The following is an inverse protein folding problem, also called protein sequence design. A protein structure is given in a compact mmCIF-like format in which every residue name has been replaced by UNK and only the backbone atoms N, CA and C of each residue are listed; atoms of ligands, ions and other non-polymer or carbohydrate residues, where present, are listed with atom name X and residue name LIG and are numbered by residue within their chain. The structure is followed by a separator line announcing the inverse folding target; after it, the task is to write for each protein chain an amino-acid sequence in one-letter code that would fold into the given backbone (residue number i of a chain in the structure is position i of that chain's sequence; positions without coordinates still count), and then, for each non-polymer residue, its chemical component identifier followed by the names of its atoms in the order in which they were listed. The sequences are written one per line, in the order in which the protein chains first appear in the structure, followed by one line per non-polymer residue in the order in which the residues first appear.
data_IF_664153160869
#
_entry.id   IF_664153160869
#
_cell.length_a   1.000
_cell.length_b   1.000
_cell.length_c   1.000
_cell.angle_alpha   90.00
_cell.angle_beta   90.00
_cell.angle_gamma   90.00
#
_symmetry.space_group_name_H-M   'P 1'
#
loop_
_entity.id
_entity.type
_entity.pdbx_description
1 polymer ?
#
# COMPACT_ATOMS: atom_id res chain seq x y z
N UNK A 1 -2.82 -26.26 4.50
CA UNK A 1 -3.20 -24.58 4.30
C UNK A 1 -2.73 -23.87 3.19
N UNK A 2 -3.59 -23.24 2.33
CA UNK A 2 -3.29 -22.66 1.35
C UNK A 2 -2.00 -21.65 1.28
N UNK A 3 -0.83 -22.26 0.79
CA UNK A 3 0.31 -20.63 0.35
C UNK A 3 -0.61 -20.06 -0.41
N UNK A 4 -0.53 -18.84 -0.18
CA UNK A 4 -0.90 -17.46 -0.79
C UNK A 4 0.13 -16.72 -1.48
N UNK A 5 1.07 -17.29 -2.46
CA UNK A 5 1.93 -16.08 -2.58
C UNK A 5 1.59 -14.64 -2.66
N UNK A 6 2.50 -14.00 -2.25
CA UNK A 6 2.53 -12.89 -1.54
C UNK A 6 3.66 -11.85 -2.01
N UNK A 7 3.81 -10.56 -2.39
CA UNK A 7 4.77 -9.58 -2.06
C UNK A 7 4.59 -9.06 -0.78
N UNK A 8 5.30 -9.54 0.20
CA UNK A 8 5.52 -8.52 1.20
C UNK A 8 6.00 -7.63 1.84
N UNK A 9 5.63 -6.28 2.59
CA UNK A 9 6.30 -5.48 2.82
C UNK A 9 7.08 -5.97 4.17
N UNK A 10 8.06 -6.46 4.38
CA UNK A 10 9.20 -6.61 5.30
C UNK A 10 10.30 -5.47 6.26
N UNK A 11 10.23 -5.47 7.39
CA UNK A 11 11.14 -4.40 7.84
C UNK A 11 12.64 -4.88 8.05
N UNK A 12 13.62 -4.26 7.27
CA UNK A 12 15.01 -4.35 7.74
C UNK A 12 15.67 -4.40 8.58
N UNK A 13 16.20 -4.53 9.69
CA UNK A 13 16.82 -4.14 10.70
C UNK A 13 18.47 -3.85 9.76
N UNK A 14 19.44 -3.25 10.16
CA UNK A 14 20.67 -2.75 9.73
C UNK A 14 21.32 -1.94 8.07
N UNK A 15 21.60 -1.20 8.03
CA UNK A 15 22.49 -0.14 8.33
C UNK A 15 22.90 0.93 8.62
N UNK A 16 23.55 1.53 9.14
CA UNK A 16 23.86 3.09 9.50
C UNK A 16 24.03 4.31 8.98
N UNK A 17 23.05 5.27 9.07
CA UNK A 17 22.77 6.33 8.93
C UNK A 17 21.19 6.58 8.76
N UNK A 18 20.67 7.32 9.91
CA UNK A 18 19.72 8.20 10.67
C UNK A 18 18.55 8.32 9.22
N UNK A 19 17.87 7.29 8.91
CA UNK A 19 16.32 7.29 8.70
C UNK A 19 15.96 5.99 9.23
N UNK A 20 14.88 6.08 10.19
CA UNK A 20 14.05 5.19 10.69
C UNK A 20 13.26 4.20 9.55
N UNK A 21 13.67 3.30 8.37
CA UNK A 21 13.17 2.32 7.93
C UNK A 21 12.18 1.62 8.13
N UNK A 22 10.85 2.05 8.28
CA UNK A 22 9.76 0.30 7.98
C UNK A 22 9.05 0.26 7.02
N UNK A 23 9.15 -0.44 6.51
CA UNK A 23 8.55 -1.38 5.65
C UNK A 23 9.40 -1.18 4.45
N UNK A 24 10.23 -2.22 4.05
CA UNK A 24 10.70 -2.38 3.00
C UNK A 24 10.29 -3.91 2.22
N UNK A 25 10.00 -3.48 0.85
CA UNK A 25 9.25 -4.45 -0.03
C UNK A 25 10.23 -5.66 -0.02
N UNK A 26 10.06 -6.29 0.78
CA UNK A 26 10.95 -7.75 0.23
C UNK A 26 10.47 -8.56 -0.92
N UNK A 27 11.57 -8.35 -1.66
CA UNK A 27 11.97 -8.91 -2.78
C UNK A 27 12.46 -9.95 -2.10
N UNK A 28 12.37 -11.40 -2.31
CA UNK A 28 12.66 -12.38 -2.37
C UNK A 28 14.49 -12.42 -2.40
N UNK A 29 15.66 -12.23 -1.74
CA UNK A 29 17.29 -12.58 -2.29
C UNK A 29 17.69 -12.73 -2.83
N UNK A 30 16.85 -13.70 -3.94
CA UNK A 30 17.49 -14.25 -4.85
C UNK A 30 16.38 -13.27 -6.32
N UNK A 31 16.44 -12.43 -6.46
CA UNK A 31 15.66 -11.81 -7.75
C UNK A 31 16.97 -11.05 -8.08
N UNK A 32 17.71 -11.76 -9.57
CA UNK A 32 18.89 -11.34 -10.26
C UNK A 32 18.78 -9.91 -10.96
N UNK A 33 17.91 -9.24 -10.61
CA UNK A 33 17.37 -7.88 -11.09
C UNK A 33 18.24 -6.89 -9.85
N UNK A 34 18.94 -6.53 -9.64
CA UNK A 34 19.66 -5.65 -9.00
C UNK A 34 18.65 -4.45 -9.19
N UNK A 35 18.57 -3.69 -10.36
CA UNK A 35 17.79 -2.63 -10.78
C UNK A 35 16.34 -2.52 -10.46
N UNK A 36 15.48 -3.72 -10.72
CA UNK A 36 14.14 -3.84 -10.31
C UNK A 36 14.17 -3.55 -9.08
N UNK A 37 14.68 -4.21 -8.17
CA UNK A 37 14.83 -4.16 -6.55
C UNK A 37 15.32 -2.79 -6.26
N UNK A 38 16.21 -2.12 -6.96
CA UNK A 38 16.42 -0.75 -6.26
C UNK A 38 15.16 0.14 -6.70
N UNK A 39 14.61 -0.13 -8.21
CA UNK A 39 13.37 0.88 -7.88
C UNK A 39 11.82 0.73 -7.40
N UNK A 40 12.10 -0.38 -7.08
CA UNK A 40 10.92 -1.05 -5.72
C UNK A 40 11.50 -0.55 -4.60
N UNK A 41 12.50 -0.45 -4.28
CA UNK A 41 12.92 0.30 -2.80
C UNK A 41 12.62 1.87 -2.54
N UNK A 42 12.86 2.19 -4.06
CA UNK A 42 12.54 4.26 -4.12
C UNK A 42 10.47 4.33 -3.92
N UNK A 43 10.21 3.39 -4.27
CA UNK A 43 8.94 3.37 -4.05
C UNK A 43 7.87 3.51 -2.57
N UNK A 44 8.70 3.32 -1.77
CA UNK A 44 8.52 3.01 -0.25
C UNK A 44 8.32 4.82 -0.08
N UNK A 45 9.08 5.64 -0.11
CA UNK A 45 8.90 6.70 0.08
C UNK A 45 7.50 7.78 -0.74
N UNK A 46 7.22 6.86 -2.23
CA UNK A 46 5.77 7.57 -2.63
C UNK A 46 4.40 7.31 -2.04
N UNK A 47 4.79 6.34 -0.87
CA UNK A 47 3.28 5.54 -0.36
C UNK A 47 2.86 7.04 0.50
N UNK A 48 3.50 7.66 0.93
CA UNK A 48 3.84 8.76 1.75
C UNK A 48 2.18 9.65 1.80
N UNK A 49 1.61 9.85 0.09
CA UNK A 49 0.92 10.79 -0.48
C UNK A 49 -0.47 10.96 -0.43
N UNK A 50 -1.06 9.77 0.48
CA UNK A 50 -2.74 9.77 0.59
C UNK A 50 -3.28 9.23 1.39
N UNK A 51 -3.93 10.37 2.51
CA UNK A 51 -4.67 10.26 3.52
C UNK A 51 -6.33 10.09 3.29
N UNK A 52 -7.14 9.07 3.35
CA UNK A 52 -8.55 9.90 2.85
C UNK A 52 -9.54 8.48 4.37
N UNK A 53 -10.53 9.29 4.69
CA UNK A 53 -11.13 8.69 6.01
C UNK A 53 -11.80 7.53 5.84
N UNK A 54 -12.08 6.27 6.17
CA UNK A 54 -12.44 5.21 6.09
C UNK A 54 -13.43 5.32 7.28
N UNK A 55 -14.77 4.99 7.08
CA UNK A 55 -15.81 5.01 8.07
C UNK A 55 -15.91 4.04 9.09
N UNK A 56 -15.82 3.60 10.04
CA UNK A 56 -15.95 2.33 11.04
C UNK A 56 -16.21 2.63 12.19
N UNK A 57 -17.41 2.59 12.48
CA UNK A 57 -18.06 2.83 14.35
C UNK A 57 -17.20 1.38 14.98
N UNK A 58 -15.94 1.52 15.41
CA UNK A 58 -15.30 0.33 15.74
C UNK A 58 -15.25 0.83 17.80
N UNK A 59 -15.26 0.23 18.70
CA UNK A 59 -14.91 0.31 20.35
C UNK A 59 -13.60 1.49 19.81
N UNK A 60 -13.39 2.12 20.61
CA UNK A 60 -12.10 3.01 20.78
C UNK A 60 -11.59 3.49 22.03
N UNK A 61 -10.77 4.10 22.31
CA UNK A 61 -10.15 4.24 23.95
C UNK A 61 -9.42 5.60 23.34
N UNK A 62 -9.88 6.34 24.04
CA UNK A 62 -9.38 8.18 23.73
C UNK A 62 -7.69 8.03 24.73
N UNK A 63 -6.85 8.49 24.49
CA UNK A 63 -5.70 9.28 25.50
C UNK A 63 -6.04 10.91 25.35
N UNK A 64 -6.19 10.95 26.39
CA UNK A 64 -6.05 12.32 26.63
C UNK A 64 -4.48 13.35 26.31
N UNK A 65 -4.63 14.58 25.98
CA UNK A 65 -3.56 15.43 25.62
C UNK A 65 -3.46 15.87 24.47
N UNK A 66 -2.81 16.74 24.02
CA UNK A 66 -2.40 17.51 23.49
C UNK A 66 -1.35 17.13 22.29
N UNK A 67 -1.80 16.25 20.76
CA UNK A 67 -3.07 16.09 20.10
C UNK A 67 -3.83 15.25 21.20
N UNK A 68 -5.45 14.90 20.92
CA UNK A 68 -6.14 13.66 21.48
C UNK A 68 -5.58 12.45 20.85
N UNK A 69 -5.43 11.22 21.61
CA UNK A 69 -5.01 10.16 20.11
C UNK A 69 -6.09 9.07 20.32
N UNK A 70 -6.82 9.09 18.95
CA UNK A 70 -8.20 7.44 18.99
C UNK A 70 -6.87 6.45 18.87
N UNK A 71 -7.62 5.33 19.64
CA UNK A 71 -7.01 3.79 19.53
C UNK A 71 -8.11 3.13 19.05
N UNK A 72 -7.83 2.67 18.10
CA UNK A 72 -9.19 1.60 17.53
C UNK A 72 -8.90 0.09 18.29
N UNK A 73 -9.88 0.00 18.61
CA UNK A 73 -9.91 -1.66 19.22
C UNK A 73 -10.45 -2.82 18.39
N UNK A 74 -9.26 -3.79 18.04
CA UNK A 74 -10.09 -4.68 17.15
C UNK A 74 -9.93 -6.30 17.45
N UNK A 75 -10.95 -6.38 18.31
CA UNK A 75 -11.11 -8.17 19.36
C UNK A 75 -11.11 -9.09 17.86
N UNK A 76 -10.23 -9.97 18.31
CA UNK A 76 -9.61 -11.05 16.86
C UNK A 76 -9.68 -12.67 17.85
N UNK A 77 -10.40 -13.76 17.17
CA UNK A 77 -10.68 -15.12 17.70
C UNK A 77 -9.52 -15.45 17.71
N UNK A 78 -8.50 -14.67 16.76
CA UNK A 78 -7.44 -15.33 16.21
C UNK A 78 -5.90 -14.62 17.71
N UNK A 79 -6.44 -13.40 17.54
CA UNK A 79 -5.57 -12.70 18.77
C UNK A 79 -5.26 -13.51 20.24
N UNK A 80 -4.05 -13.83 20.36
CA UNK A 80 -3.65 -14.53 21.76
C UNK A 80 -3.12 -13.43 22.91
N UNK A 81 -2.49 -12.43 22.65
CA UNK A 81 -2.01 -11.48 23.05
C UNK A 81 -2.81 -9.73 22.67
N UNK A 82 -2.53 -9.00 23.57
CA UNK A 82 -2.25 -7.74 23.00
C UNK A 82 -1.44 -6.86 21.79
N UNK A 83 -1.84 -6.27 21.16
CA UNK A 83 -0.72 -6.61 19.92
C UNK A 83 -1.05 -4.80 19.50
N UNK A 84 -0.52 -3.90 19.75
CA UNK A 84 -0.42 -1.94 19.56
C UNK A 84 0.35 -1.75 17.71
N UNK A 85 -0.05 -1.17 17.29
CA UNK A 85 -0.13 -0.86 15.31
C UNK A 85 -0.05 0.06 15.22
N UNK A 86 0.66 1.01 14.67
CA UNK A 86 0.82 2.42 14.12
C UNK A 86 0.86 2.34 12.73
N UNK A 87 -0.55 2.75 11.86
CA UNK A 87 -0.50 2.87 10.49
C UNK A 87 0.38 4.16 10.30
N UNK A 88 1.78 3.68 9.40
CA UNK A 88 2.34 5.21 8.89
C UNK A 88 1.60 5.91 7.72
N UNK A 89 0.92 5.00 6.74
CA UNK A 89 0.09 5.85 6.09
C UNK A 89 -0.88 6.95 6.55
N UNK A 90 -2.17 6.63 7.47
CA UNK A 90 -2.98 6.91 8.22
C UNK A 90 -2.70 7.45 9.58
N UNK A 91 -2.11 7.57 10.40
CA UNK A 91 -1.44 7.86 11.94
C UNK A 91 -2.39 7.12 12.88
N UNK A 92 -3.18 6.31 12.04
CA UNK A 92 -4.50 5.38 13.12
C UNK A 92 -3.65 4.73 13.92
N UNK A 93 -3.88 4.49 14.91
CA UNK A 93 -3.16 3.58 16.32
C UNK A 93 -4.33 2.56 16.75
N UNK A 94 -4.22 1.34 16.35
CA UNK A 94 -5.13 0.08 16.63
C UNK A 94 -4.13 -0.81 17.39
N UNK A 95 -5.30 -1.38 17.90
CA UNK A 95 -5.00 -2.19 19.35
C UNK A 95 -6.11 -3.74 19.22
N UNK A 96 -4.95 -4.56 18.62
CA UNK A 96 -5.59 -5.49 18.53
C UNK A 96 -5.48 -6.84 19.59
N UNK A 97 -6.79 -7.29 20.05
CA UNK A 97 -7.08 -7.44 21.52
C UNK A 97 -8.00 -9.54 21.38
N UNK A 98 -7.43 -9.95 22.08
CA UNK A 98 -8.56 -11.63 22.32
C UNK A 98 -9.87 -11.23 22.49
N UNK A 99 -10.71 -11.59 22.22
CA UNK A 99 -12.03 -11.55 22.43
C UNK A 99 -12.15 -11.81 23.94
N UNK A 100 -11.86 -12.41 24.45
CA UNK A 100 -12.05 -12.70 26.26
C UNK A 100 -11.04 -11.50 27.49
N UNK A 101 -10.48 -10.46 26.39
CA UNK A 101 -9.78 -9.25 27.11
C UNK A 101 -10.55 -8.45 27.77
N UNK A 102 -10.06 -8.32 29.01
CA UNK A 102 -10.99 -6.89 29.77
C UNK A 102 -10.82 -5.73 29.34
N UNK A 103 -11.75 -5.15 29.10
CA UNK A 103 -11.25 -3.72 28.71
C UNK A 103 -10.83 -2.20 29.50
N UNK A 104 -10.38 -2.81 30.83
CA UNK A 104 -9.90 -2.44 31.54
C UNK A 104 -8.64 -2.99 31.39
N UNK A 105 -8.07 -4.26 30.67
CA UNK A 105 -6.78 -5.04 30.15
C UNK A 105 -6.58 -3.92 29.39
N UNK A 106 -7.24 -3.40 28.50
CA UNK A 106 -6.81 -3.11 27.25
C UNK A 106 -6.34 -1.33 27.22
N UNK A 107 -7.55 -0.82 28.43
CA UNK A 107 -7.33 0.50 28.49
C UNK A 107 -5.87 1.39 29.45
N UNK A 108 -5.07 -0.08 30.22
CA UNK A 108 -4.45 -0.21 31.17
C UNK A 108 -2.88 -0.21 29.93
N UNK A 109 -3.65 -0.99 28.98
CA UNK A 109 -2.09 -1.80 27.93
C UNK A 109 -1.58 -0.09 27.39
N UNK A 110 -2.62 0.44 26.67
CA UNK A 110 -2.65 1.62 25.83
C UNK A 110 -2.03 2.37 26.74
N UNK A 111 -2.47 2.53 27.49
CA UNK A 111 -2.09 3.95 29.07
C UNK A 111 -0.75 3.88 29.21
N UNK A 112 0.48 2.54 29.49
CA UNK A 112 1.30 1.95 29.58
C UNK A 112 2.02 2.04 28.70
N UNK A 113 1.63 2.15 26.51
CA UNK A 113 2.34 2.48 26.00
C UNK A 113 1.88 3.87 25.20
N UNK A 114 1.28 5.11 26.29
CA UNK A 114 1.23 6.13 25.54
C UNK A 114 2.66 6.67 24.97
N UNK A 115 3.48 6.83 25.58
CA UNK A 115 5.17 7.64 25.29
C UNK A 115 5.50 6.96 24.00
N UNK A 116 5.73 5.69 23.97
CA UNK A 116 5.70 5.02 22.54
C UNK A 116 4.80 5.29 21.60
N UNK A 117 3.54 5.39 21.85
CA UNK A 117 2.27 5.96 20.95
C UNK A 117 2.56 7.48 19.74
N UNK A 118 3.02 8.50 21.10
CA UNK A 118 3.23 9.50 20.66
C UNK A 118 4.54 9.89 20.28
N UNK A 119 5.43 8.78 20.80
CA UNK A 119 6.87 9.29 19.84
C UNK A 119 6.89 8.65 17.95
N UNK A 120 6.08 7.51 18.60
CA UNK A 120 5.88 6.99 16.74
C UNK A 120 4.69 7.66 15.98
N UNK A 121 3.68 8.59 16.43
CA UNK A 121 3.15 9.00 15.67
C UNK A 121 3.96 10.81 15.59
N UNK A 122 4.44 11.19 16.29
CA UNK A 122 5.70 12.37 15.63
C UNK A 122 6.70 12.36 14.76
N UNK A 123 7.23 10.74 14.79
CA UNK A 123 8.00 10.49 13.50
C UNK A 123 7.30 10.05 11.86
N UNK A 124 5.82 10.15 12.44
CA UNK A 124 5.34 9.71 10.72
C UNK A 124 5.39 10.74 10.19
N UNK A 125 6.14 10.51 8.61
CA UNK A 125 6.05 12.18 7.42
C UNK A 125 4.60 12.29 7.34
N UNK A 126 4.72 13.69 7.47
CA UNK A 126 3.75 14.33 7.32
C UNK A 126 2.92 13.94 5.82
N UNK A 127 1.57 13.31 5.83
CA UNK A 127 1.30 12.72 4.72
C UNK A 127 1.01 14.48 4.07
N UNK A 128 1.27 14.75 2.84
CA UNK A 128 1.22 15.33 2.03
C UNK A 128 -0.28 14.83 1.60
N UNK A 129 -1.63 16.07 1.65
CA UNK A 129 -2.35 15.72 0.50
C UNK A 129 -2.70 16.35 -0.36
N UNK A 130 -3.17 15.76 -1.69
CA UNK A 130 -3.06 16.39 -2.71
C UNK A 130 -4.08 18.02 -2.93
N UNK A 131 -3.32 18.76 -3.36
CA UNK A 131 -4.02 19.96 -3.78
C UNK A 131 -3.34 20.66 -4.90
N UNK A 132 -3.50 21.69 -5.39
CA UNK A 132 -3.27 22.48 -6.20
C UNK A 132 -1.61 23.34 -6.27
N UNK A 133 -0.68 23.13 -6.72
CA UNK A 133 0.48 23.23 -6.59
C UNK A 133 1.34 22.53 -6.20
N UNK A 134 0.70 21.20 -5.46
CA UNK A 134 1.26 20.18 -5.17
C UNK A 134 1.93 19.52 -6.36
N UNK A 135 3.28 18.29 -5.95
CA UNK A 135 3.44 17.54 -6.84
C UNK A 135 2.91 16.19 -6.45
N UNK A 136 2.56 15.27 -7.69
CA UNK A 136 1.78 14.04 -7.27
C UNK A 136 2.92 12.84 -8.44
N UNK A 137 3.19 11.63 -7.81
CA UNK A 137 4.40 10.83 -8.80
C UNK A 137 2.93 10.31 -9.03
N UNK A 138 3.53 9.95 -10.62
CA UNK A 138 2.57 9.29 -11.72
C UNK A 138 3.44 8.73 -12.71
N UNK A 139 3.41 7.04 -12.57
CA UNK A 139 3.84 6.14 -13.77
C UNK A 139 5.93 6.53 -13.95
N UNK A 140 6.33 7.01 -12.55
CA UNK A 140 7.79 6.96 -12.57
C UNK A 140 7.98 8.84 -12.40
N UNK A 141 7.38 9.40 -12.97
CA UNK A 141 7.45 10.89 -12.49
C UNK A 141 6.91 11.54 -11.72
N UNK A 142 7.07 13.56 -11.55
CA UNK A 142 6.01 14.37 -10.56
C UNK A 142 5.29 14.77 -11.80
N UNK A 143 4.17 14.61 -11.35
CA UNK A 143 2.91 15.69 -12.01
C UNK A 143 2.87 16.59 -11.28
N UNK A 144 3.03 18.42 -12.17
CA UNK A 144 2.04 19.15 -10.70
C UNK A 144 0.73 19.31 -10.79
N UNK A 145 -0.74 18.81 -9.56
CA UNK A 145 -1.58 19.29 -10.04
C UNK A 145 -1.74 20.61 -10.36
N UNK A 146 -2.69 21.10 -11.40
CA UNK A 146 -3.13 22.30 -11.38
C UNK A 146 -4.47 22.57 -11.83
N UNK A 147 -5.15 23.57 -11.30
CA UNK A 147 -6.89 23.62 -11.88
C UNK A 147 -6.63 23.29 -13.36
N UNK A 148 -8.06 22.63 -13.43
CA UNK A 148 -8.60 22.55 -15.08
C UNK A 148 -10.23 22.86 -15.27
N UNK A 149 -10.14 22.75 -16.50
CA UNK A 149 -11.33 23.48 -16.93
C UNK A 149 -12.78 21.86 -17.31
N UNK A 150 -13.36 21.99 -17.35
CA UNK A 150 -14.15 20.66 -18.20
C UNK A 150 -14.96 19.94 -16.71
N UNK A 151 -15.04 18.83 -16.74
CA UNK A 151 -15.91 17.48 -15.87
C UNK A 151 -14.60 16.58 -15.12
N UNK A 152 -13.85 16.24 -16.22
CA UNK A 152 -12.21 15.40 -15.95
C UNK A 152 -11.02 15.63 -15.64
N UNK A 153 -10.65 14.96 -15.10
CA UNK A 153 -8.68 14.90 -14.47
C UNK A 153 -8.41 14.87 -15.83
N UNK A 154 -7.07 15.43 -16.87
CA UNK A 154 -6.61 15.41 -17.64
C UNK A 154 -5.32 15.62 -17.46
N UNK A 155 -4.46 14.91 -18.32
CA UNK A 155 -3.18 14.86 -18.52
C UNK A 155 -2.32 15.55 -19.32
N UNK A 156 -1.44 17.06 -18.73
CA UNK A 156 -0.94 18.17 -20.29
C UNK A 156 0.76 18.09 -19.34
N UNK A 157 1.21 17.23 -20.66
CA UNK A 157 2.67 17.49 -20.12
C UNK A 157 3.02 17.15 -18.76
N UNK A 158 3.71 18.13 -17.86
CA UNK A 158 4.09 17.24 -16.32
C UNK A 158 2.75 17.99 -15.53
N UNK A 159 1.44 18.55 -15.92
CA UNK A 159 0.58 19.12 -15.10
C UNK A 159 -0.87 17.58 -15.32
N UNK A 160 -1.38 17.85 -14.05
CA UNK A 160 -2.19 17.48 -13.79
C UNK A 160 -3.67 18.14 -13.49
N UNK A 161 -4.25 18.40 -14.86
CA UNK A 161 -5.61 19.58 -14.48
C UNK A 161 -6.35 18.46 -14.10
N UNK A 162 -6.89 19.11 -12.61
CA UNK A 162 -8.03 18.97 -11.74
C UNK A 162 -8.78 19.77 -12.12
N UNK A 163 -10.15 19.83 -12.77
CA UNK A 163 -11.33 20.61 -12.34
C UNK A 163 -12.16 20.79 -11.32
N UNK A 164 -12.80 21.68 -10.54
CA UNK A 164 -13.47 21.99 -9.58
C UNK A 164 -12.79 22.66 -8.44
N UNK A 165 -13.21 23.22 -7.56
CA UNK A 165 -12.62 23.55 -6.04
C UNK A 165 -11.55 22.90 -5.21
N UNK A 166 -10.77 23.45 -4.80
CA UNK A 166 -10.13 22.80 -4.17
C UNK A 166 -9.93 21.55 -3.39
N UNK A 167 -10.94 21.86 -2.59
CA UNK A 167 -11.59 20.71 -1.06
C UNK A 167 -11.97 19.27 -2.30
N UNK A 168 -12.45 19.01 -3.52
CA UNK A 168 -12.06 17.61 -4.36
C UNK A 168 -11.09 16.99 -4.96
N UNK A 169 -10.38 18.34 -4.70
CA UNK A 169 -8.82 17.41 -5.50
C UNK A 169 -8.42 16.60 -5.00
N UNK A 170 -8.11 16.18 -3.59
CA UNK A 170 -7.98 14.96 -3.29
C UNK A 170 -9.08 13.19 -3.92
N UNK A 171 -9.93 13.78 -4.15
CA UNK A 171 -10.83 12.45 -4.19
C UNK A 171 -11.16 12.83 -5.73
N UNK A 172 -11.20 13.63 -6.53
CA UNK A 172 -10.79 13.51 -8.03
C UNK A 172 -9.43 12.75 -8.90
N UNK A 173 -8.40 13.38 -7.70
CA UNK A 173 -6.82 12.76 -7.92
C UNK A 173 -7.11 11.69 -7.72
N UNK A 174 -7.33 10.53 -7.06
CA UNK A 174 -7.64 9.55 -6.65
C UNK A 174 -8.53 8.49 -7.31
N UNK A 175 -9.26 9.44 -7.85
CA UNK A 175 -10.06 8.65 -8.60
C UNK A 175 -9.41 8.32 -10.10
N UNK A 176 -9.05 9.51 -10.29
CA UNK A 176 -8.12 8.89 -11.44
C UNK A 176 -6.73 8.44 -11.85
N UNK A 177 -6.06 8.47 -10.14
CA UNK A 177 -5.13 7.51 -10.23
C UNK A 177 -5.60 5.87 -10.33
N UNK A 178 -6.78 5.92 -9.58
CA UNK A 178 -7.74 3.96 -9.58
C UNK A 178 -7.69 3.79 -10.54
N UNK A 179 -8.29 4.79 -11.98
CA UNK A 179 -8.80 4.48 -13.05
C UNK A 179 -7.57 4.23 -14.27
N UNK A 180 -6.30 4.93 -14.24
CA UNK A 180 -5.29 4.58 -15.04
C UNK A 180 -4.23 3.16 -14.44
N UNK A 181 -4.81 3.19 -13.03
CA UNK A 181 -3.96 1.67 -12.34
C UNK A 181 -4.91 0.61 -12.89
N UNK A 182 -6.30 0.64 -12.94
CA UNK A 182 -7.31 -0.07 -13.46
C UNK A 182 -6.84 -0.64 -15.38
N UNK A 183 -6.27 0.31 -15.71
CA UNK A 183 -6.24 0.31 -17.21
C UNK A 183 -4.40 -0.34 -17.07
N UNK A 184 -3.82 -0.18 -16.77
CA UNK A 184 -2.05 -0.23 -16.35
C UNK A 184 -1.86 -1.53 -16.31
N UNK A 185 -2.74 -2.34 -14.97
CA UNK A 185 -2.70 -3.29 -14.39
C UNK A 185 -3.66 -4.81 -15.56
N UNK A 186 -4.86 -4.23 -15.95
CA UNK A 186 -5.31 -5.38 -16.97
C UNK A 186 -4.71 -5.23 -17.83
N UNK A 187 -4.24 -4.08 -19.14
CA UNK A 187 -3.23 -4.67 -19.99
C UNK A 187 -1.66 -5.25 -19.36
N UNK A 188 -1.30 -5.02 -18.44
CA UNK A 188 0.26 -5.54 -18.22
C UNK A 188 -0.88 -7.54 -17.73
N UNK A 189 -1.55 -7.22 -17.06
CA UNK A 189 -2.23 -9.01 -16.54
C UNK A 189 -2.65 -9.88 -17.88
N UNK A 190 -3.32 -9.04 -18.48
CA UNK A 190 -3.53 -9.55 -20.21
C UNK A 190 -2.48 -10.37 -20.98
N UNK A 191 -1.76 -9.20 -21.32
CA UNK A 191 0.04 -9.41 -21.64
C UNK A 191 0.57 -10.63 -20.93
N UNK A 192 0.69 -10.47 -20.26
CA UNK A 192 1.57 -11.55 -19.14
C UNK A 192 0.84 -13.19 -19.29
N UNK A 193 -0.73 -12.55 -18.77
CA UNK A 193 -1.91 -14.41 -18.82
C UNK A 193 -1.80 -14.60 -20.01
N UNK A 194 -2.05 -14.15 -21.44
CA UNK A 194 -1.69 -14.38 -23.21
C UNK A 194 -0.45 -15.36 -23.03
N UNK A 195 0.82 -14.59 -22.76
CA UNK A 195 1.95 -15.40 -22.73
C UNK A 195 2.33 -16.78 -21.94
N UNK A 196 1.62 -16.44 -20.73
CA UNK A 196 1.80 -18.01 -19.83
C UNK A 196 0.59 -19.19 -20.06
N UNK A 197 -0.43 -18.17 -21.20
CA UNK A 197 -1.63 -19.38 -21.82
C UNK A 197 -2.73 -19.77 -20.33
N UNK A 198 -2.46 -19.48 -19.27
CA UNK A 198 -3.32 -19.29 -18.38
C UNK A 198 -4.06 -18.13 -17.88
N UNK A 199 -5.71 -18.28 -18.03
CA UNK A 199 -6.06 -17.69 -17.78
C UNK A 199 -6.51 -17.20 -16.13
N UNK A 200 -6.80 -15.57 -15.74
CA UNK A 200 -7.03 -15.74 -14.64
C UNK A 200 -8.69 -15.50 -14.38
N UNK A 201 -8.54 -15.28 -13.17
CA UNK A 201 -10.30 -14.91 -12.57
C UNK A 201 -10.55 -13.61 -12.42
N UNK A 202 -10.54 -12.99 -11.68
CA UNK A 202 -11.31 -11.28 -11.35
C UNK A 202 -9.91 -10.61 -11.14
N UNK A 203 -9.60 -9.23 -11.58
CA UNK A 203 -8.48 -8.60 -10.98
C UNK A 203 -9.34 -7.68 -10.12
N UNK A 204 -8.72 -6.82 -9.29
CA UNK A 204 -9.05 -6.45 -8.09
C UNK A 204 -8.40 -5.35 -7.61
N UNK A 205 -8.71 -3.73 -7.51
CA UNK A 205 -7.58 -2.67 -6.92
C UNK A 205 -7.98 -2.96 -5.70
N UNK A 206 -7.00 -2.65 -4.67
CA UNK A 206 -7.57 -2.50 -3.46
C UNK A 206 -6.42 -1.59 -2.77
N UNK A 207 -6.76 -1.22 -1.60
CA UNK A 207 -5.88 -0.12 -0.64
C UNK A 207 -4.84 -0.60 0.27
N UNK A 208 -3.92 -1.32 -0.05
CA UNK A 208 -3.24 -2.15 0.45
C UNK A 208 -2.11 -1.72 1.22
N UNK A 209 -1.77 -1.78 2.13
CA UNK A 209 -0.62 -1.19 2.78
C UNK A 209 0.68 -2.31 3.37
N UNK A 210 0.26 -2.99 3.08
CA UNK A 210 1.10 -4.72 3.44
C UNK A 210 1.94 -5.47 2.35
N UNK A 211 1.17 -5.30 0.96
CA UNK A 211 1.54 -5.74 0.01
C UNK A 211 1.45 -5.10 -1.56
N UNK A 212 1.99 -5.13 -2.48
CA UNK A 212 1.21 -4.51 -3.64
C UNK A 212 0.57 -5.28 -4.52
N UNK A 213 1.08 -6.86 -4.51
CA UNK A 213 -0.17 -7.83 -5.37
C UNK A 213 -0.51 -8.87 -4.24
N UNK A 214 -1.22 -9.93 -5.17
CA UNK A 214 -1.41 -11.23 -4.78
C UNK A 214 -2.27 -12.09 -5.70
N UNK A 215 -2.24 -13.12 -5.84
CA UNK A 215 -2.40 -14.15 -6.21
C UNK A 215 -3.09 -15.22 -5.74
N UNK A 216 -4.64 -15.51 -5.42
CA UNK A 216 -5.47 -16.43 -4.83
C UNK A 216 -5.29 -17.94 -5.73
N UNK A 217 -5.47 -18.87 -4.87
CA UNK A 217 -5.39 -20.36 -5.55
C UNK A 217 -6.57 -20.41 -6.49
N UNK A 218 -7.76 -19.89 -6.44
CA UNK A 218 -8.84 -19.87 -7.59
C UNK A 218 -8.10 -18.85 -8.91
N UNK A 219 -6.59 -18.35 -9.01
CA UNK A 219 -6.73 -17.44 -9.89
C UNK A 219 -7.37 -16.46 -9.85
N UNK A 220 -7.45 -15.64 -8.55
CA UNK A 220 -7.99 -14.10 -8.52
C UNK A 220 -6.78 -13.34 -8.00
N UNK A 221 -6.41 -11.95 -9.07
CA UNK A 221 -5.52 -11.19 -8.74
C UNK A 221 -5.79 -9.77 -7.96
N UNK A 222 -5.80 -9.50 -6.71
CA UNK A 222 -5.57 -8.27 -6.26
C UNK A 222 -4.20 -7.24 -6.50
N UNK A 223 -4.36 -5.92 -6.83
CA UNK A 223 -3.39 -5.13 -7.01
C UNK A 223 -3.36 -3.81 -5.80
N UNK A 224 -2.72 -3.31 -5.46
CA UNK A 224 -2.36 -2.43 -4.68
C UNK A 224 -3.12 -0.89 -5.94
N UNK A 225 -3.60 -0.30 -5.93
CA UNK A 225 -4.20 0.88 -7.27
C UNK A 225 -2.80 1.63 -6.89
N UNK A 226 -1.76 2.12 -6.24
CA UNK A 226 -0.94 2.45 -6.00
C UNK A 226 0.20 2.54 -6.94
N UNK A 227 0.62 1.33 -7.28
CA UNK A 227 1.72 0.71 -8.20
C UNK A 227 1.24 1.64 -9.67
N UNK A 228 0.74 2.05 -9.80
CA UNK A 228 0.67 3.07 -11.32
C UNK A 228 1.57 4.41 -10.55
N UNK A 229 1.77 4.73 -9.28
CA UNK A 229 2.93 5.43 -9.17
C UNK A 229 4.04 5.51 -8.84
N UNK A 230 4.28 4.58 -9.03
CA UNK A 230 5.96 3.75 -9.68
C UNK A 230 5.86 3.72 -11.39
N UNK A 231 7.56 3.90 -11.30
CA UNK A 231 7.54 3.45 -12.75
C UNK A 231 6.81 2.32 -13.57
N UNK A 232 6.96 2.16 -14.54
CA UNK A 232 5.35 1.42 -15.36
C UNK A 232 6.32 0.45 -15.34
N UNK A 233 7.95 -0.47 -15.45
CA UNK A 233 8.62 -1.72 -15.38
C UNK A 233 7.89 -2.16 -13.91
N UNK A 234 8.10 -1.61 -12.99
CA UNK A 234 7.73 -2.12 -11.64
C UNK A 234 6.28 -2.28 -11.55
N UNK A 235 5.12 -1.74 -12.12
CA UNK A 235 4.25 -1.89 -11.91
C UNK A 235 3.72 -3.42 -13.00
N UNK A 236 4.45 -3.20 -14.50
CA UNK A 236 4.73 -4.56 -15.09
C UNK A 236 5.61 -5.51 -14.26
N UNK A 237 6.57 -5.57 -13.55
CA UNK A 237 7.27 -7.10 -12.95
C UNK A 237 6.28 -7.33 -11.84
N UNK A 238 5.50 -6.38 -10.87
CA UNK A 238 4.48 -6.48 -9.96
C UNK A 238 3.28 -7.99 -10.90
N UNK A 239 3.02 -7.50 -12.13
CA UNK A 239 1.62 -7.74 -12.90
C UNK A 239 2.21 -9.61 -13.17
N UNK A 240 3.63 -9.41 -13.69
CA UNK A 240 4.09 -10.94 -14.08
C UNK A 240 4.45 -11.84 -12.65
N UNK A 241 4.90 -11.41 -11.56
CA UNK A 241 4.87 -11.82 -10.78
C UNK A 241 3.86 -12.75 -9.99
N UNK A 242 2.82 -11.88 -9.95
CA UNK A 242 1.20 -12.07 -10.09
C UNK A 242 0.77 -13.11 -10.94
N UNK A 243 0.88 -13.06 -12.40
CA UNK A 243 0.28 -14.44 -12.80
C UNK A 243 1.26 -15.22 -12.83
N UNK A 244 2.86 -15.05 -12.89
CA UNK A 244 3.09 -16.55 -12.02
C UNK A 244 2.62 -17.26 -11.30
N UNK A 245 2.13 -16.61 -10.45
CA UNK A 245 1.58 -17.47 -9.24
C UNK A 245 0.06 -18.24 -9.89
N UNK A 246 -0.19 -18.09 -11.03
CA UNK A 246 -1.48 -18.89 -11.58
C UNK A 246 -0.94 -20.29 -12.11
N UNK A 247 0.53 -20.61 -12.05
CA UNK A 247 1.35 -21.94 -12.50
C UNK A 247 2.04 -22.71 -10.99
N UNK A 248 2.74 -21.42 -10.59
CA UNK A 248 3.56 -21.70 -9.10
C UNK A 248 3.04 -20.98 -8.14
N UNK A 249 2.51 -21.80 -7.21
CA UNK A 249 1.86 -20.60 -5.90
C UNK A 249 2.99 -20.39 -4.69
N UNK A 250 4.27 -21.30 -5.07
CA UNK A 250 5.17 -20.82 -4.19
C UNK A 250 5.95 -20.53 -5.24
N UNK A 251 7.34 -19.72 -4.50
CA UNK A 251 9.11 -18.72 -4.83
C UNK A 251 9.55 -19.63 -5.06
N UNK A 252 9.48 -21.05 -5.97
CA UNK A 252 10.56 -21.96 -5.94
C UNK A 252 11.57 -21.37 -6.84
N UNK A 253 12.73 -22.03 -7.45
CA UNK A 253 13.59 -22.11 -8.59
C UNK A 253 12.85 -21.80 -9.96
N UNK A 254 11.20 -22.96 -9.86
CA UNK A 254 10.73 -22.81 -11.64
C UNK A 254 9.71 -21.65 -11.15
N UNK A 255 9.44 -21.19 -9.96
CA UNK A 255 8.70 -19.77 -10.20
C UNK A 255 9.58 -18.36 -10.40
N UNK A 256 11.15 -18.26 -10.41
CA UNK A 256 11.94 -17.35 -11.03
C UNK A 256 12.16 -17.54 -12.38
N UNK A 257 12.17 -18.67 -12.30
CA UNK A 257 12.62 -18.88 -14.44
C UNK A 257 11.60 -18.57 -14.85
N UNK A 258 10.02 -18.75 -14.66
CA UNK A 258 8.53 -18.38 -14.99
C UNK A 258 8.53 -16.58 -15.05
N UNK A 259 8.55 -16.20 -13.95
CA UNK A 259 9.03 -15.10 -13.64
C UNK A 259 9.73 -13.84 -15.15
N UNK A 260 11.16 -14.42 -14.87
CA UNK A 260 12.14 -14.36 -16.09
C UNK A 260 11.69 -14.32 -17.31
N UNK A 261 10.56 -15.23 -17.70
CA UNK A 261 10.63 -15.45 -18.98
C UNK A 261 9.13 -14.70 -19.53
N UNK A 262 8.41 -13.83 -18.33
CA UNK A 262 7.12 -13.45 -18.74
C UNK A 262 7.88 -11.95 -18.91
#
# INVERSE_FOLDING_TARGET
MPVVGQIRLVPHSSFGMGFPLSQSVTICAECHTQEAVSKVKSINSWMSWMNLPSNTADRQIILPGRPEITVLLRPSRRASRLSLRISRLKGQVTLSLPLSCPMVQAKNFVLEKESWIRAHLTDLPRVAQAGFDRQLPFAGRLLTIAPGAGRQVELSGDGLLVPGRESLVPARVKAFLKLQARLALQEAVDHYSERLGRPYGRLTLRDTTSRWGSCSTQGNLNFSWRLIMAPPEVLRYVAAHEVAHLEQMNHSAAFWALVERL
#
